data_IF_959424031103
#
_entry.id   IF_959424031103
#
_cell.length_a   1.000
_cell.length_b   1.000
_cell.length_c   1.000
_cell.angle_alpha   90.00
_cell.angle_beta   90.00
_cell.angle_gamma   90.00
#
_symmetry.space_group_name_H-M   'P 1'
#
loop_
_entity.id
_entity.type
_entity.pdbx_description
1 polymer ?
#
# COMPACT_ATOMS: atom_id res chain seq x y z
N UNK A 1 63.56 6.93 2.41
CA UNK A 1 62.74 8.24 2.28
C UNK A 1 61.74 7.34 1.42
N UNK A 2 60.58 6.68 2.05
CA UNK A 2 58.87 6.67 1.52
C UNK A 2 58.16 8.47 1.37
N UNK A 3 58.62 8.65 0.12
CA UNK A 3 57.67 9.75 -0.11
C UNK A 3 55.97 9.05 -0.69
N UNK A 4 55.48 9.20 0.01
CA UNK A 4 53.72 8.81 -0.18
C UNK A 4 53.12 9.48 -1.01
N UNK A 5 52.50 8.95 -2.08
CA UNK A 5 51.89 10.14 -3.03
C UNK A 5 50.84 10.62 -2.53
N UNK A 6 51.13 11.69 -1.84
CA UNK A 6 50.16 12.29 -0.66
C UNK A 6 48.78 13.16 -2.29
N UNK A 7 49.49 13.73 -3.12
CA UNK A 7 48.42 13.88 -4.62
C UNK A 7 48.11 13.16 -5.06
N UNK A 8 48.45 11.59 -5.03
CA UNK A 8 47.02 10.82 -5.25
C UNK A 8 46.07 10.19 -4.12
N UNK A 9 46.32 10.59 -3.11
CA UNK A 9 45.40 10.03 -2.37
C UNK A 9 44.25 11.58 -1.96
N UNK A 10 44.90 12.52 -2.71
CA UNK A 10 43.96 13.84 -2.11
C UNK A 10 43.38 13.88 -3.66
N UNK A 11 43.65 13.64 -5.25
CA UNK A 11 43.13 13.62 -5.70
C UNK A 11 41.95 12.71 -5.59
N UNK A 12 41.56 11.79 -5.21
CA UNK A 12 40.94 10.37 -5.36
C UNK A 12 40.09 10.91 -3.91
N UNK A 13 40.14 11.41 -3.27
CA UNK A 13 39.51 12.09 -1.91
C UNK A 13 37.93 13.04 -2.52
N UNK A 14 38.43 14.08 -3.12
CA UNK A 14 37.65 15.26 -3.76
C UNK A 14 36.34 14.58 -4.63
N UNK A 15 36.48 13.82 -5.45
CA UNK A 15 35.64 13.15 -6.19
C UNK A 15 34.58 12.65 -5.34
N UNK A 16 35.14 11.70 -4.31
CA UNK A 16 34.25 10.98 -3.10
C UNK A 16 33.53 11.47 -2.15
N UNK A 17 34.16 12.82 -2.16
CA UNK A 17 33.37 13.62 -1.16
C UNK A 17 32.43 14.70 -1.94
N UNK A 18 32.49 14.91 -2.88
CA UNK A 18 31.31 15.41 -3.59
C UNK A 18 30.41 14.87 -4.18
N UNK A 19 30.22 13.20 -4.40
CA UNK A 19 29.69 12.32 -4.57
C UNK A 19 28.82 11.96 -2.82
N UNK A 20 29.48 12.06 -2.23
CA UNK A 20 28.90 12.06 -0.79
C UNK A 20 28.21 13.17 -0.40
N UNK A 21 28.09 14.33 -0.94
CA UNK A 21 27.73 15.29 -0.98
C UNK A 21 26.46 15.73 -1.35
N UNK A 22 26.36 14.87 -2.82
CA UNK A 22 25.24 15.23 -3.65
C UNK A 22 24.70 14.15 -2.98
N UNK A 23 24.98 12.53 -2.40
CA UNK A 23 23.81 11.70 -1.75
C UNK A 23 23.30 11.96 -0.92
N UNK A 24 23.56 13.09 0.31
CA UNK A 24 23.48 13.20 1.39
C UNK A 24 22.10 14.69 1.09
N UNK A 25 22.39 15.41 0.50
CA UNK A 25 21.38 16.10 -0.35
C UNK A 25 19.70 15.43 -0.49
N UNK A 26 19.65 13.72 -1.27
CA UNK A 26 18.98 13.11 -1.52
C UNK A 26 18.35 12.32 -0.44
N UNK A 27 18.88 11.87 0.55
CA UNK A 27 19.13 11.48 2.06
C UNK A 27 19.65 9.95 1.90
N UNK A 28 20.13 9.68 0.52
CA UNK A 28 21.17 9.22 0.81
C UNK A 28 22.43 8.67 1.45
N UNK A 29 23.13 7.66 1.87
CA UNK A 29 24.79 7.85 2.73
C UNK A 29 25.21 6.92 2.33
N UNK A 30 26.80 7.04 1.28
CA UNK A 30 27.68 6.55 0.71
C UNK A 30 28.94 6.16 1.32
N UNK A 31 28.85 4.84 2.14
CA UNK A 31 30.26 4.67 3.36
C UNK A 31 31.32 5.05 2.86
N UNK A 32 31.72 4.55 1.36
CA UNK A 32 32.99 4.55 1.14
C UNK A 32 33.07 4.85 -0.73
N UNK A 33 34.46 5.09 -1.01
CA UNK A 33 35.07 4.65 -2.72
C UNK A 33 34.38 3.47 -3.30
N UNK A 34 34.59 2.17 -2.29
CA UNK A 34 34.31 0.90 -3.11
C UNK A 34 32.85 0.93 -3.69
N UNK A 35 31.87 1.53 -2.35
CA UNK A 35 30.60 1.57 -2.26
C UNK A 35 30.20 2.18 -4.57
N UNK A 36 30.93 3.51 -4.04
CA UNK A 36 31.01 4.34 -5.29
C UNK A 36 30.91 3.73 -6.51
N UNK A 37 32.28 2.62 -6.88
CA UNK A 37 32.72 2.00 -7.90
C UNK A 37 31.21 0.79 -8.11
N UNK A 38 31.01 0.30 -7.05
CA UNK A 38 29.74 -0.58 -7.01
C UNK A 38 28.49 -0.29 -8.18
N UNK A 39 28.31 1.11 -7.76
CA UNK A 39 27.04 2.07 -8.18
C UNK A 39 26.93 2.30 -9.43
N UNK A 40 28.27 2.34 -9.71
CA UNK A 40 27.92 2.71 -11.36
C UNK A 40 28.41 1.41 -12.47
N UNK A 41 28.27 -0.28 -11.66
CA UNK A 41 27.76 -0.98 -12.33
C UNK A 41 26.10 -1.53 -12.10
N UNK A 42 25.26 -1.36 -11.78
CA UNK A 42 24.58 -1.32 -11.33
C UNK A 42 23.38 -1.42 -12.59
N UNK A 43 22.64 -2.24 -13.15
CA UNK A 43 21.97 -2.04 -14.14
C UNK A 43 20.67 -2.63 -14.07
N UNK A 44 20.32 -2.81 -12.93
CA UNK A 44 19.00 -2.83 -12.32
C UNK A 44 18.31 -2.68 -11.00
N UNK A 45 17.25 -2.01 -11.01
CA UNK A 45 17.03 -1.89 -9.15
C UNK A 45 15.87 -2.49 -9.23
N UNK A 46 15.69 -3.41 -7.97
CA UNK A 46 14.34 -3.75 -7.61
C UNK A 46 14.35 -3.26 -6.35
N UNK A 47 12.96 -2.93 -6.67
CA UNK A 47 12.08 -2.16 -5.58
C UNK A 47 11.10 -2.73 -4.91
N UNK A 48 10.85 -2.95 -3.62
CA UNK A 48 9.43 -3.98 -3.20
C UNK A 48 7.93 -2.31 -3.35
N UNK A 49 7.05 -2.76 -3.09
CA UNK A 49 5.83 -1.99 -2.89
C UNK A 49 6.38 -1.33 -1.63
N UNK A 50 6.77 -1.44 -0.27
CA UNK A 50 7.55 -1.08 0.87
C UNK A 50 8.61 -0.01 0.79
N UNK A 51 9.39 0.34 -0.30
CA UNK A 51 10.71 0.99 -0.40
C UNK A 51 9.78 2.08 -1.23
N UNK A 52 8.57 2.12 -1.87
CA UNK A 52 7.84 3.11 -2.31
C UNK A 52 6.97 3.54 -1.46
N UNK A 53 6.33 3.21 -0.98
CA UNK A 53 4.91 3.10 -0.10
C UNK A 53 5.45 2.61 1.28
N UNK A 54 5.87 3.45 2.20
CA UNK A 54 6.07 3.38 3.58
C UNK A 54 4.91 3.20 4.29
N UNK A 55 5.10 2.43 5.51
CA UNK A 55 4.08 2.33 6.43
C UNK A 55 3.29 3.95 6.57
N UNK A 56 1.99 4.10 6.37
CA UNK A 56 1.06 5.58 6.46
C UNK A 56 1.37 5.88 5.71
N UNK A 57 1.67 5.75 4.62
CA UNK A 57 1.58 6.72 3.12
C UNK A 57 -0.19 6.83 2.75
N UNK A 58 -0.92 5.91 3.09
CA UNK A 58 -1.94 5.46 2.70
C UNK A 58 -3.04 5.73 4.17
N UNK A 59 -3.67 6.45 3.97
CA UNK A 59 -4.82 6.92 5.19
C UNK A 59 -6.43 6.54 4.30
N UNK A 60 -7.20 6.68 5.26
CA UNK A 60 -8.72 6.35 4.89
C UNK A 60 -9.56 7.65 5.06
N UNK A 61 -10.09 8.67 4.38
CA UNK A 61 -10.45 9.56 4.40
C UNK A 61 -12.07 9.21 4.94
N UNK A 62 -12.55 8.38 4.67
CA UNK A 62 -14.02 8.37 5.06
C UNK A 62 -14.43 6.96 4.31
N UNK A 63 -15.61 6.70 5.55
CA UNK A 63 -16.15 5.57 4.72
C UNK A 63 -17.83 5.69 4.67
N UNK A 64 -18.41 5.57 3.54
CA UNK A 64 -19.77 5.46 3.43
C UNK A 64 -20.28 3.85 3.36
N UNK A 65 -21.04 3.71 4.26
CA UNK A 65 -22.22 3.04 4.01
C UNK A 65 -23.11 2.78 3.55
N UNK A 66 -23.69 2.21 3.00
CA UNK A 66 -25.22 2.15 2.21
C UNK A 66 -26.54 1.70 3.51
N UNK A 67 -26.23 1.44 4.46
CA UNK A 67 -26.75 1.72 5.56
C UNK A 67 -25.87 2.22 6.74
N UNK A 68 -26.52 3.32 7.84
CA UNK A 68 -25.39 3.49 9.14
C UNK A 68 -25.28 2.43 10.33
N UNK A 69 -26.43 1.93 10.20
CA UNK A 69 -26.42 0.94 11.19
C UNK A 69 -25.37 -0.16 10.90
N UNK A 70 -24.84 -0.36 9.71
CA UNK A 70 -23.93 -1.33 9.18
C UNK A 70 -22.15 -0.84 9.30
N UNK A 71 -21.77 0.28 10.03
CA UNK A 71 -20.65 0.81 9.67
C UNK A 71 -19.31 -0.51 10.15
N UNK A 72 -19.45 -0.67 11.71
CA UNK A 72 -19.20 -1.89 12.42
C UNK A 72 -18.76 -2.96 11.70
N UNK A 73 -19.84 -3.36 11.16
CA UNK A 73 -19.53 -4.51 10.53
C UNK A 73 -19.08 -4.70 9.31
N UNK A 74 -19.00 -3.38 8.64
CA UNK A 74 -18.73 -2.99 7.29
C UNK A 74 -16.80 -3.38 7.57
N UNK A 75 -16.41 -2.33 8.77
CA UNK A 75 -15.05 -2.54 8.96
C UNK A 75 -14.78 -3.67 9.76
N UNK A 76 -15.22 -4.62 10.10
CA UNK A 76 -14.60 -5.83 10.62
C UNK A 76 -14.73 -6.67 9.40
N UNK A 77 -15.50 -6.81 8.63
CA UNK A 77 -15.82 -7.64 7.03
C UNK A 77 -14.44 -7.21 6.43
N UNK A 78 -14.33 -5.97 6.01
CA UNK A 78 -13.24 -5.33 5.21
C UNK A 78 -11.56 -5.89 5.65
N UNK A 79 -11.89 -5.43 7.12
CA UNK A 79 -10.49 -5.88 8.15
C UNK A 79 -10.36 -7.23 7.55
N UNK A 80 -11.18 -8.36 8.00
CA UNK A 80 -11.17 -9.64 7.96
C UNK A 80 -10.94 -10.63 6.77
N UNK A 81 -11.05 -9.53 5.38
CA UNK A 81 -10.81 -10.22 4.44
C UNK A 81 -9.04 -9.38 4.06
N UNK A 82 -8.99 -8.56 4.40
CA UNK A 82 -8.02 -7.49 4.20
C UNK A 82 -6.71 -8.24 5.27
N UNK A 83 -7.05 -8.73 6.04
CA UNK A 83 -6.01 -8.95 7.33
C UNK A 83 -4.58 -9.87 6.57
N UNK A 84 -4.53 -10.39 5.63
CA UNK A 84 -3.61 -11.31 5.17
C UNK A 84 -3.42 -10.64 3.49
N UNK A 85 -4.36 -9.54 2.95
CA UNK A 85 -3.51 -8.50 2.04
C UNK A 85 -2.38 -7.51 2.46
N UNK A 86 -1.77 -7.60 1.01
CA UNK A 86 -0.72 -6.58 1.11
C UNK A 86 -0.30 -5.14 2.45
N UNK A 87 0.99 -5.43 3.03
CA UNK A 87 0.59 -4.41 4.31
C UNK A 87 0.42 -2.99 4.64
N UNK A 88 0.14 -2.40 3.25
CA UNK A 88 0.12 -1.03 3.45
C UNK A 88 -2.11 -1.37 3.63
N UNK A 89 -2.52 -2.12 2.77
CA UNK A 89 -4.25 -1.88 2.95
C UNK A 89 -4.46 -3.00 4.39
N UNK A 90 -4.25 -3.33 4.98
CA UNK A 90 -3.80 -3.99 6.06
C UNK A 90 -3.86 -3.47 6.87
N UNK A 91 -2.59 -2.54 6.91
CA UNK A 91 -2.22 -1.88 8.36
C UNK A 91 -3.40 -0.41 8.38
N UNK A 92 -4.13 0.22 7.34
CA UNK A 92 -4.97 0.78 7.22
C UNK A 92 -6.22 0.18 8.17
N UNK A 93 -6.54 -0.63 7.38
CA UNK A 93 -8.03 -1.33 8.55
C UNK A 93 -7.72 -2.19 9.84
N UNK A 94 -6.76 -2.60 10.02
CA UNK A 94 -6.49 -3.19 11.32
C UNK A 94 -5.92 -1.54 11.95
N UNK A 95 -5.32 -0.62 11.50
CA UNK A 95 -5.83 1.13 12.62
C UNK A 95 -7.20 1.26 12.92
N UNK A 96 -7.90 0.79 11.89
CA UNK A 96 -9.21 1.14 12.40
C UNK A 96 -9.82 0.25 13.33
N UNK A 97 -9.61 -1.35 13.34
CA UNK A 97 -10.03 -1.64 14.18
C UNK A 97 -9.74 -1.21 16.28
N UNK A 98 -8.38 -0.76 15.87
CA UNK A 98 -8.32 -0.44 17.08
C UNK A 98 -7.26 -1.48 18.09
N UNK A 99 -7.66 -1.95 18.89
CA UNK A 99 -8.00 -3.16 20.28
C UNK A 99 -9.60 -3.71 19.61
N UNK A 100 -9.70 -3.70 18.99
CA UNK A 100 -11.11 -4.58 18.84
C UNK A 100 -10.78 -5.35 17.71
N UNK A 101 -9.34 -6.04 17.43
CA UNK A 101 -9.09 -7.41 17.03
C UNK A 101 -9.68 -8.43 17.16
N UNK A 102 -9.64 -8.61 18.06
CA UNK A 102 -11.13 -9.97 18.43
C UNK A 102 -12.09 -10.28 17.75
N UNK A 103 -12.46 -9.01 17.22
CA UNK A 103 -13.77 -9.04 16.30
C UNK A 103 -12.84 -9.63 14.87
N UNK A 104 -11.81 -9.76 14.96
CA UNK A 104 -11.77 -10.13 13.09
C UNK A 104 -12.71 -11.36 12.79
N UNK A 105 -13.65 -11.23 11.96
CA UNK A 105 -13.91 -13.18 12.06
C UNK A 105 -12.77 -13.74 10.74
N UNK A 106 -13.43 -15.11 11.16
CA UNK A 106 -12.59 -16.27 10.19
C UNK A 106 -13.14 -16.17 8.58
N UNK A 107 -11.97 -15.82 7.80
CA UNK A 107 -12.57 -15.77 6.61
C UNK A 107 -12.24 -17.64 5.40
N UNK A 108 -13.27 -17.89 5.54
CA UNK A 108 -12.61 -18.90 4.42
C UNK A 108 -12.56 -18.81 3.01
N UNK A 109 -12.11 -19.64 2.64
CA UNK A 109 -11.98 -19.64 1.11
C UNK A 109 -11.75 -18.36 0.21
N UNK A 110 -10.36 -17.64 0.75
CA UNK A 110 -9.75 -16.47 0.28
C UNK A 110 -9.14 -16.50 -1.25
N UNK A 111 -10.21 -15.74 -1.67
CA UNK A 111 -9.36 -15.94 -3.12
C UNK A 111 -8.73 -14.01 -3.48
N UNK A 112 -7.82 -14.13 -3.85
CA UNK A 112 -6.87 -12.77 -4.46
C UNK A 112 -6.91 -12.73 -5.90
N UNK A 113 -8.17 -11.37 -6.36
CA UNK A 113 -7.95 -11.29 -8.30
C UNK A 113 -6.96 -10.00 -8.41
N UNK A 114 -6.20 -10.59 -8.90
CA UNK A 114 -4.75 -9.95 -9.20
C UNK A 114 -5.08 -8.51 -9.97
N UNK A 115 -5.09 -7.24 -9.51
CA UNK A 115 -5.81 -5.67 -9.84
C UNK A 115 -7.51 -5.53 -10.15
N UNK A 116 -7.64 -6.30 -9.07
CA UNK A 116 -9.19 -6.03 -8.81
C UNK A 116 -9.59 -6.18 -6.97
N UNK A 117 -9.15 -6.98 -6.47
CA UNK A 117 -9.40 -6.92 -4.85
C UNK A 117 -9.43 -8.77 -4.66
N UNK A 118 -9.96 -9.09 -3.19
CA UNK A 118 -10.18 -10.25 -2.67
C UNK A 118 -11.63 -10.25 -2.56
N UNK A 119 -12.23 -12.00 -2.70
CA UNK A 119 -13.33 -12.75 -2.38
C UNK A 119 -13.04 -13.62 -1.16
N UNK A 120 -14.06 -13.59 -0.33
CA UNK A 120 -14.00 -14.81 0.43
C UNK A 120 -15.08 -14.85 1.20
N UNK A 121 -15.08 -15.69 2.20
CA UNK A 121 -16.86 -16.12 3.02
C UNK A 121 -16.46 -15.95 4.32
N UNK A 122 -17.18 -15.17 4.64
CA UNK A 122 -17.49 -14.88 6.05
C UNK A 122 -18.73 -14.94 6.45
N UNK A 123 -19.24 -16.28 7.77
CA UNK A 123 -20.23 -17.01 8.21
C UNK A 123 -21.03 -17.15 7.38
N UNK A 124 -20.57 -17.88 6.28
CA UNK A 124 -21.30 -18.40 5.01
C UNK A 124 -22.04 -17.47 4.06
N UNK A 125 -21.40 -15.67 4.00
CA UNK A 125 -22.02 -15.24 3.41
C UNK A 125 -20.41 -14.40 2.46
N UNK A 126 -20.51 -14.66 0.90
CA UNK A 126 -19.37 -13.84 0.22
C UNK A 126 -19.12 -12.42 0.41
N UNK A 127 -17.91 -12.37 0.69
CA UNK A 127 -17.70 -10.59 0.89
C UNK A 127 -16.58 -10.83 -0.18
N UNK A 128 -16.80 -9.21 -0.89
CA UNK A 128 -15.98 -8.81 -2.00
C UNK A 128 -15.52 -7.16 -1.39
N UNK A 129 -14.36 -7.56 -1.25
CA UNK A 129 -13.63 -6.08 -1.31
C UNK A 129 -12.47 -5.71 -2.29
N UNK A 130 -12.87 -4.75 -3.33
CA UNK A 130 -11.60 -3.99 -4.43
C UNK A 130 -12.18 -2.85 -5.12
N UNK A 131 -11.97 -3.18 -6.33
CA UNK A 131 -12.16 -2.01 -6.86
C UNK A 131 -13.67 -2.34 -7.90
N UNK A 132 -13.68 -1.02 -8.57
CA UNK A 132 -15.26 -1.19 -9.48
C UNK A 132 -15.31 -2.38 -10.39
N UNK A 133 -14.22 -2.54 -11.00
CA UNK A 133 -13.58 -3.46 -11.83
C UNK A 133 -14.29 -4.95 -11.16
N UNK A 134 -14.12 -5.29 -9.98
CA UNK A 134 -14.51 -6.57 -9.12
C UNK A 134 -16.21 -6.33 -8.74
N UNK A 135 -16.70 -5.34 -8.85
CA UNK A 135 -17.69 -5.25 -8.22
C UNK A 135 -18.61 -5.54 -9.81
N UNK A 136 -18.59 -5.11 -10.62
CA UNK A 136 -19.02 -5.32 -12.50
C UNK A 136 -18.86 -6.77 -12.63
N UNK A 137 -17.41 -7.45 -12.22
CA UNK A 137 -17.54 -8.61 -12.74
C UNK A 137 -18.49 -9.94 -12.06
N UNK A 138 -18.97 -9.40 -10.73
CA UNK A 138 -19.59 -10.16 -9.61
C UNK A 138 -21.52 -9.74 -10.04
N UNK A 139 -21.35 -8.82 -11.02
CA UNK A 139 -22.76 -8.52 -10.93
C UNK A 139 -23.58 -7.25 -10.13
N UNK A 140 -22.63 -6.86 -8.98
CA UNK A 140 -22.78 -5.92 -8.03
C UNK A 140 -23.32 -4.85 -8.62
N UNK A 141 -24.52 -4.17 -7.97
CA UNK A 141 -24.83 -2.42 -8.56
C UNK A 141 -24.44 -1.59 -7.69
N UNK A 142 -23.31 -0.85 -8.35
CA UNK A 142 -22.40 0.43 -8.13
C UNK A 142 -23.07 1.13 -8.22
N UNK A 143 -22.90 2.71 -7.74
CA UNK A 143 -22.97 3.94 -8.47
C UNK A 143 -22.43 4.08 -9.57
N UNK A 144 -23.08 5.29 -10.03
CA UNK A 144 -22.14 5.57 -11.12
C UNK A 144 -21.02 6.13 -11.07
N UNK A 145 -20.13 6.22 -12.08
CA UNK A 145 -18.64 6.67 -12.07
C UNK A 145 -19.00 8.06 -12.30
N UNK A 146 -19.32 9.05 -12.48
CA UNK A 146 -19.86 10.22 -12.00
C UNK A 146 -19.41 10.33 -10.25
N UNK A 147 -20.43 9.97 -9.72
CA UNK A 147 -20.43 9.52 -8.62
C UNK A 147 -19.58 9.08 -7.48
N UNK A 148 -18.51 8.44 -8.11
CA UNK A 148 -17.22 8.11 -7.64
C UNK A 148 -16.31 9.17 -8.04
N UNK A 149 -16.19 10.12 -9.04
CA UNK A 149 -15.65 11.15 -9.50
C UNK A 149 -15.69 12.06 -8.79
N UNK A 150 -16.56 12.53 -8.39
CA UNK A 150 -17.18 13.70 -7.19
C UNK A 150 -16.22 13.16 -6.05
N UNK A 151 -16.61 12.18 -5.75
CA UNK A 151 -15.93 11.64 -4.34
C UNK A 151 -14.15 11.24 -4.21
N UNK A 152 -14.02 11.36 -5.49
CA UNK A 152 -12.51 10.83 -5.69
C UNK A 152 -11.61 12.03 -6.18
N UNK A 153 -11.61 13.49 -5.59
CA UNK A 153 -11.00 14.53 -5.89
C UNK A 153 -9.99 14.43 -5.12
N UNK A 154 -8.63 14.90 -5.55
CA UNK A 154 -7.60 14.86 -4.68
C UNK A 154 -6.90 13.40 -4.43
N UNK A 155 -6.71 12.61 -5.82
CA UNK A 155 -5.84 11.34 -5.99
C UNK A 155 -6.59 10.13 -4.93
N UNK A 156 -7.77 10.20 -4.68
CA UNK A 156 -8.56 9.01 -3.47
C UNK A 156 -8.69 7.97 -4.42
N UNK A 157 -8.93 6.73 -3.81
CA UNK A 157 -9.56 5.54 -4.57
C UNK A 157 -10.36 5.60 -3.90
N UNK A 158 -11.33 4.58 -4.55
CA UNK A 158 -12.57 4.33 -3.71
C UNK A 158 -12.40 2.43 -3.43
N UNK A 159 -12.40 1.91 -2.23
CA UNK A 159 -13.00 0.55 -2.34
C UNK A 159 -14.26 0.50 -1.95
N UNK A 160 -15.00 -1.29 -2.74
CA UNK A 160 -16.12 -1.21 -2.65
C UNK A 160 -16.09 -2.78 -1.70
N UNK A 161 -16.98 -2.66 -0.45
CA UNK A 161 -17.42 -3.63 -0.31
C UNK A 161 -18.31 -3.90 -0.23
N UNK A 162 -18.97 -5.43 -0.65
CA UNK A 162 -20.03 -6.03 -1.45
C UNK A 162 -20.36 -7.59 0.05
N UNK A 163 -21.48 -7.77 0.25
CA UNK A 163 -22.28 -8.97 0.68
C UNK A 163 -23.06 -9.44 0.63
N UNK A 164 -23.09 -10.51 0.02
CA UNK A 164 -24.09 -11.68 -0.50
C UNK A 164 -24.64 -10.85 -1.61
N UNK A 165 -23.60 -10.84 -2.59
CA UNK A 165 -24.44 -9.99 -3.47
C UNK A 165 -24.73 -8.35 -3.95
N UNK A 166 -24.57 -7.76 -2.83
CA UNK A 166 -25.21 -6.26 -2.23
C UNK A 166 -24.27 -5.58 -2.07
N UNK A 167 -23.82 -4.27 -2.66
CA UNK A 167 -23.36 -3.27 -1.93
C UNK A 167 -23.33 -2.72 -0.53
N UNK A 168 -22.38 -2.84 0.42
CA UNK A 168 -22.60 -3.11 1.11
C UNK A 168 -21.35 -1.62 2.37
N UNK A 169 -20.72 -1.24 1.99
CA UNK A 169 -19.99 -0.09 2.28
C UNK A 169 -19.20 0.26 1.05
N UNK A 170 -18.72 1.80 0.87
CA UNK A 170 -17.42 2.35 -0.03
C UNK A 170 -16.50 3.02 1.30
N UNK A 171 -15.69 2.85 1.08
CA UNK A 171 -13.52 2.89 1.46
C UNK A 171 -13.09 4.44 0.87
N UNK A 172 -12.81 5.51 0.97
CA UNK A 172 -12.27 6.52 0.69
C UNK A 172 -10.67 6.84 1.01
#
# INVERSE_FOLDING_TARGET
CLAAPLAGTLLSALPARMMQRSAAQVGAVIPGWRDIRQLGRINVIQVTARDLFPVGCVSLAGIKPVKPEHIDTAIVYAASILSEAGPTLRDVFMNMLGENRSLLAKVDDRQTIYGKGYVGWINKRRVLVGNRALMQEYGIKIPSLEYEQHHTVNQRRVIYLAVSGKLFAMFQ
#
